data_IF_502824501956
#
_entry.id   IF_502824501956
#
_cell.length_a   1.000
_cell.length_b   1.000
_cell.length_c   1.000
_cell.angle_alpha   90.00
_cell.angle_beta   90.00
_cell.angle_gamma   90.00
#
_symmetry.space_group_name_H-M   'P 1'
#
loop_
_entity.id
_entity.type
_entity.pdbx_description
1 polymer ?
#
# COMPACT_ATOMS: atom_id res chain seq x y z
N UNK A 1 14.94 -18.33 -5.44
CA UNK A 1 13.93 -19.21 -4.50
C UNK A 1 12.83 -19.76 -5.56
N UNK A 2 12.73 -21.09 -5.14
CA UNK A 2 11.86 -22.33 -5.93
C UNK A 2 10.13 -21.54 -6.08
N UNK A 3 9.68 -22.57 -6.95
CA UNK A 3 8.07 -21.90 -7.31
C UNK A 3 7.36 -22.31 -6.06
N UNK A 4 7.34 -22.98 -5.10
CA UNK A 4 7.03 -22.64 -4.03
C UNK A 4 6.82 -22.19 -2.55
N UNK A 5 8.30 -21.42 -2.51
CA UNK A 5 8.83 -20.47 -1.77
C UNK A 5 8.16 -19.12 -2.54
N UNK A 6 8.08 -19.10 -3.88
CA UNK A 6 7.57 -17.76 -4.55
C UNK A 6 5.66 -17.81 -4.79
N UNK A 7 5.21 -18.60 -4.38
CA UNK A 7 3.48 -18.84 -4.25
C UNK A 7 3.41 -18.21 -2.83
N UNK A 8 4.40 -19.05 -1.71
CA UNK A 8 3.91 -17.98 -0.55
C UNK A 8 4.41 -16.65 -0.18
N UNK A 9 5.50 -16.45 -0.79
CA UNK A 9 6.07 -15.22 -0.93
C UNK A 9 4.90 -13.75 -1.78
N UNK A 10 4.56 -14.32 -2.38
CA UNK A 10 3.86 -13.88 -3.53
C UNK A 10 2.31 -13.42 -2.85
N UNK A 11 1.76 -14.29 -1.93
CA UNK A 11 0.68 -13.96 -1.21
C UNK A 11 1.09 -13.21 -0.10
N UNK A 12 1.70 -13.55 0.71
CA UNK A 12 2.55 -12.83 2.04
C UNK A 12 2.50 -11.32 1.35
N UNK A 13 3.34 -10.79 0.47
CA UNK A 13 3.65 -9.61 -0.01
C UNK A 13 2.38 -9.16 -0.29
N UNK A 14 1.20 -9.64 -1.31
CA UNK A 14 -0.23 -8.89 -1.31
C UNK A 14 -0.72 -8.87 -0.28
N UNK A 15 -0.65 -10.18 0.91
CA UNK A 15 -1.70 -9.99 2.22
C UNK A 15 -1.07 -8.38 2.98
N UNK A 16 0.52 -8.29 3.41
CA UNK A 16 1.04 -7.61 4.07
C UNK A 16 0.69 -5.86 2.71
N UNK A 17 0.50 -5.75 2.03
CA UNK A 17 0.41 -4.85 1.04
C UNK A 17 -1.22 -4.41 1.30
N UNK A 18 -2.19 -4.81 1.49
CA UNK A 18 -3.70 -4.95 1.52
C UNK A 18 -3.73 -4.05 3.05
N UNK A 19 -2.93 -4.85 4.23
CA UNK A 19 -2.89 -4.62 5.43
C UNK A 19 -2.40 -3.26 5.62
N UNK A 20 -1.16 -3.32 4.95
CA UNK A 20 -0.53 -1.47 4.86
C UNK A 20 -1.84 0.07 4.51
N UNK A 21 -2.22 -0.91 3.71
CA UNK A 21 -3.04 0.09 3.10
C UNK A 21 -4.36 0.59 4.23
N UNK A 22 -4.63 -0.50 4.79
CA UNK A 22 -5.78 -0.67 6.06
C UNK A 22 -5.40 0.72 7.10
N UNK A 23 -3.76 0.49 7.52
CA UNK A 23 -3.09 1.74 7.90
C UNK A 23 -3.36 2.89 7.27
N UNK A 24 -3.06 3.53 5.74
CA UNK A 24 -3.19 4.78 4.91
C UNK A 24 -5.01 5.16 5.54
N UNK A 25 -5.98 4.24 5.42
CA UNK A 25 -7.32 4.66 5.56
C UNK A 25 -7.46 5.22 6.96
N UNK A 26 -7.08 4.00 7.74
CA UNK A 26 -6.93 4.58 9.73
C UNK A 26 -6.56 5.66 9.44
N UNK A 27 -5.21 6.03 8.89
CA UNK A 27 -4.89 7.93 9.27
C UNK A 27 -5.57 8.90 8.63
N UNK A 28 -5.89 8.54 8.08
CA UNK A 28 -6.96 9.64 7.09
C UNK A 28 -8.18 9.62 7.90
N UNK A 29 -8.83 8.66 8.66
CA UNK A 29 -9.79 8.53 9.52
C UNK A 29 -9.71 9.65 10.91
N UNK A 30 -8.52 8.80 11.20
CA UNK A 30 -7.77 9.72 12.37
C UNK A 30 -7.54 11.37 12.32
N UNK A 31 -7.29 12.04 10.77
CA UNK A 31 -7.50 13.25 10.43
C UNK A 31 -8.56 13.85 10.12
N UNK A 32 -9.85 12.92 9.68
CA UNK A 32 -10.63 14.02 9.39
C UNK A 32 -11.30 13.96 11.33
N UNK A 33 -11.21 12.72 12.14
CA UNK A 33 -12.08 13.24 13.45
C UNK A 33 -11.55 14.24 14.34
N UNK A 34 -10.18 14.29 13.66
CA UNK A 34 -9.16 15.36 14.09
C UNK A 34 -9.80 16.89 13.61
N UNK A 35 -10.65 16.74 12.71
CA UNK A 35 -11.40 18.52 12.12
C UNK A 35 -12.31 18.65 12.35
N UNK A 36 -13.40 17.71 13.64
CA UNK A 36 -14.33 18.08 13.84
C UNK A 36 -14.82 18.01 15.57
N UNK A 37 -15.28 19.45 15.65
CA UNK A 37 -15.66 19.50 17.16
C UNK A 37 -16.69 18.52 17.31
N UNK A 38 -17.51 17.91 16.89
CA UNK A 38 -18.92 17.15 16.79
C UNK A 38 -18.65 16.40 18.50
N UNK A 39 -19.15 16.54 19.39
CA UNK A 39 -19.63 15.78 20.63
C UNK A 39 -19.51 14.02 20.46
N UNK A 40 -19.49 13.49 19.15
CA UNK A 40 -19.96 12.22 18.92
C UNK A 40 -19.22 11.69 17.74
N UNK A 41 -17.64 11.51 17.94
CA UNK A 41 -16.78 11.15 16.72
C UNK A 41 -17.05 9.57 16.38
N UNK A 42 -18.01 9.22 17.10
CA UNK A 42 -18.05 7.48 16.78
C UNK A 42 -19.11 7.92 15.63
N UNK A 43 -20.41 8.52 15.54
CA UNK A 43 -20.79 8.63 14.65
C UNK A 43 -20.20 9.08 13.45
N UNK A 44 -19.16 9.55 13.14
CA UNK A 44 -18.53 10.14 12.38
C UNK A 44 -17.58 9.26 11.64
N UNK A 45 -17.30 8.11 12.84
CA UNK A 45 -16.31 7.15 12.09
C UNK A 45 -16.98 6.16 11.49
N UNK A 46 -18.36 5.74 12.34
CA UNK A 46 -19.17 4.84 11.29
C UNK A 46 -19.84 5.51 10.10
N UNK A 47 -20.19 6.70 9.94
CA UNK A 47 -19.96 7.35 8.52
C UNK A 47 -19.09 7.14 7.98
N UNK A 48 -18.02 7.67 8.09
CA UNK A 48 -16.89 7.51 6.93
C UNK A 48 -16.09 5.97 6.75
N UNK A 49 -16.77 4.83 7.46
CA UNK A 49 -16.88 3.22 7.56
C UNK A 49 -17.69 2.87 6.60
N UNK A 50 -18.70 3.96 6.40
CA UNK A 50 -20.16 3.26 5.75
C UNK A 50 -20.01 4.17 3.82
N UNK A 51 -19.00 4.60 3.92
CA UNK A 51 -18.45 5.19 2.22
C UNK A 51 -17.87 4.10 1.53
N UNK A 52 -18.39 3.54 0.93
CA UNK A 52 -17.59 2.24 0.29
C UNK A 52 -16.49 2.63 -0.75
N UNK A 53 -16.42 3.71 -1.50
CA UNK A 53 -15.85 4.60 -2.51
C UNK A 53 -14.67 5.25 -2.21
N UNK A 54 -13.48 4.43 -1.90
CA UNK A 54 -12.09 5.87 -1.47
C UNK A 54 -12.18 6.88 -1.94
N UNK A 55 -12.29 7.46 -2.62
CA UNK A 55 -12.46 8.34 -3.51
C UNK A 55 -13.70 9.47 -2.94
N UNK A 56 -14.36 9.22 -2.78
CA UNK A 56 -15.17 9.75 -1.71
C UNK A 56 -15.34 10.21 -0.49
N UNK A 57 -14.57 9.14 0.27
CA UNK A 57 -13.98 8.96 1.47
C UNK A 57 -12.78 10.27 1.61
N UNK A 58 -11.65 10.25 0.81
CA UNK A 58 -10.85 11.34 0.49
C UNK A 58 -10.85 12.47 0.55
N UNK A 59 -12.12 12.87 -0.51
CA UNK A 59 -12.75 13.68 -0.85
C UNK A 59 -13.87 14.69 1.10
N UNK A 60 -14.07 13.57 1.27
CA UNK A 60 -14.41 13.64 2.88
C UNK A 60 -13.21 14.52 3.75
N UNK A 61 -12.79 13.63 3.52
CA UNK A 61 -11.69 14.14 4.51
C UNK A 61 -10.46 15.91 4.23
N UNK A 62 -10.51 15.91 2.83
CA UNK A 62 -10.33 16.67 1.94
C UNK A 62 -11.32 17.99 2.81
N UNK A 63 -12.84 17.55 2.29
CA UNK A 63 -13.73 18.78 2.97
C UNK A 63 -13.28 19.36 4.27
N UNK A 64 -13.00 18.46 5.40
CA UNK A 64 -13.22 18.28 6.93
C UNK A 64 -11.30 19.57 6.54
N UNK A 65 -10.91 19.06 6.09
CA UNK A 65 -9.24 19.26 6.05
C UNK A 65 -9.47 21.12 5.86
N UNK A 66 -9.70 21.05 4.59
CA UNK A 66 -9.49 22.85 3.87
C UNK A 66 -10.42 23.68 5.01
N UNK A 67 -11.75 22.73 5.78
CA UNK A 67 -12.61 23.70 6.39
C UNK A 67 -11.63 24.15 7.72
N UNK A 68 -10.96 23.68 8.15
CA UNK A 68 -11.18 23.71 9.62
C UNK A 68 -9.32 24.10 9.61
N UNK A 69 -8.63 23.65 8.72
CA UNK A 69 -7.09 24.06 8.44
C UNK A 69 -6.88 24.22 7.09
N UNK A 70 -7.67 25.05 6.42
CA UNK A 70 -7.20 25.97 4.68
C UNK A 70 -6.92 27.00 5.01
N UNK A 71 -6.47 27.41 5.99
CA UNK A 71 -6.03 29.17 6.12
C UNK A 71 -4.39 28.79 6.96
N UNK A 72 -4.02 27.74 7.48
CA UNK A 72 -2.50 27.50 7.85
C UNK A 72 -1.36 26.99 7.17
N UNK A 73 -0.21 26.70 7.92
CA UNK A 73 0.69 26.93 6.90
C UNK A 73 1.00 25.35 6.66
N UNK A 74 0.34 24.52 7.23
CA UNK A 74 0.21 23.03 6.93
C UNK A 74 -0.65 22.87 6.02
N UNK A 75 -0.77 23.56 5.46
CA UNK A 75 -1.92 23.20 4.06
C UNK A 75 -1.29 22.34 3.25
N UNK A 76 -0.05 22.74 3.11
CA UNK A 76 0.28 22.23 1.53
C UNK A 76 0.94 20.59 1.72
N UNK A 77 1.02 20.35 2.98
CA UNK A 77 1.90 19.34 3.90
C UNK A 77 0.34 18.32 3.32
N UNK A 78 -0.80 18.58 3.89
CA UNK A 78 -1.97 17.98 3.78
C UNK A 78 -2.33 17.28 2.09
N UNK A 79 -2.17 18.78 1.32
CA UNK A 79 -2.48 18.29 -0.58
C UNK A 79 -1.24 17.57 -1.07
N UNK A 80 -0.21 17.36 -0.43
CA UNK A 80 1.25 16.99 -0.75
C UNK A 80 0.93 15.02 -0.45
N UNK A 81 0.25 15.44 0.81
CA UNK A 81 0.17 13.51 1.26
C UNK A 81 -1.11 13.48 0.56
N UNK A 82 -2.84 14.18 0.27
CA UNK A 82 -3.39 13.96 -0.18
C UNK A 82 -3.48 13.15 -1.64
N UNK A 83 -2.61 14.40 -2.53
CA UNK A 83 -2.43 13.68 -3.58
C UNK A 83 -1.73 12.74 -4.29
N UNK A 84 -0.68 12.38 -2.83
CA UNK A 84 0.31 11.04 -3.23
C UNK A 84 -1.03 9.65 -2.77
N UNK A 85 -2.40 9.99 -1.93
CA UNK A 85 -2.72 9.18 -1.16
C UNK A 85 -3.93 8.79 -2.63
N UNK A 86 -4.06 9.48 -3.49
CA UNK A 86 -4.63 9.64 -4.83
C UNK A 86 -4.33 8.77 -5.60
N UNK A 87 -3.28 9.04 -5.61
CA UNK A 87 -2.26 8.23 -7.02
C UNK A 87 -1.79 6.68 -6.38
N UNK A 88 -1.39 6.58 -5.17
CA UNK A 88 -1.53 5.24 -4.24
C UNK A 88 -2.89 4.19 -4.19
N UNK A 89 -4.08 5.21 -4.10
CA UNK A 89 -5.39 4.10 -4.32
C UNK A 89 -5.11 3.53 -5.84
N UNK A 90 -4.91 3.97 -7.24
CA UNK A 90 -4.64 3.18 -8.23
C UNK A 90 -4.16 1.86 -8.13
N UNK A 91 -2.87 1.93 -7.38
CA UNK A 91 -2.31 0.74 -7.16
C UNK A 91 -3.14 0.00 -6.22
N UNK A 92 -3.73 0.23 -5.05
CA UNK A 92 -4.40 -0.47 -4.53
C UNK A 92 -5.64 -0.94 -5.03
N UNK A 93 -6.33 -0.70 -6.01
CA UNK A 93 -7.46 -1.10 -6.92
C UNK A 93 -6.61 -1.99 -7.30
N UNK A 94 -5.69 -2.09 -8.20
CA UNK A 94 -4.89 -2.70 -9.24
C UNK A 94 -4.84 -4.01 -8.22
N UNK A 95 -4.02 -4.00 -6.95
CA UNK A 95 -3.81 -5.33 -6.23
C UNK A 95 -5.76 -5.75 -5.38
N UNK A 96 -6.40 -4.97 -5.42
CA UNK A 96 -7.52 -5.50 -4.74
C UNK A 96 -8.65 -6.30 -5.78
N UNK A 97 -8.40 -5.91 -6.78
CA UNK A 97 -9.56 -6.06 -8.09
C UNK A 97 -9.06 -7.20 -8.99
N UNK A 98 -7.75 -7.45 -9.39
CA UNK A 98 -6.84 -8.02 -10.26
C UNK A 98 -6.93 -9.68 -10.29
N UNK A 99 -6.86 -9.89 -11.44
CA UNK A 99 -6.49 -11.31 -11.30
C UNK A 99 -5.59 -11.69 -11.18
N UNK A 100 -5.37 -13.22 -10.01
CA UNK A 100 -4.07 -13.57 -9.89
C UNK A 100 -3.96 -14.92 -10.82
N UNK A 101 -2.45 -14.63 -11.82
CA UNK A 101 -2.32 -15.86 -12.41
C UNK A 101 -0.73 -16.64 -12.59
N UNK A 102 -0.86 -17.09 -12.59
CA UNK A 102 0.62 -18.12 -12.50
C UNK A 102 1.14 -18.72 -13.85
N UNK A 103 2.20 -18.18 -13.98
CA UNK A 103 3.31 -18.12 -15.25
C UNK A 103 4.97 -19.40 -15.28
N UNK A 104 4.31 -20.33 -15.55
CA UNK A 104 5.30 -21.74 -14.93
C UNK A 104 6.15 -21.21 -15.43
N UNK A 105 6.48 -21.34 -17.04
CA UNK A 105 7.67 -21.37 -17.02
C UNK A 105 8.85 -19.85 -17.07
N UNK A 106 8.04 -19.35 -15.89
CA UNK A 106 8.72 -17.55 -16.13
C UNK A 106 9.78 -17.77 -15.16
N UNK A 107 10.68 -16.94 -15.26
CA UNK A 107 11.65 -16.68 -13.96
C UNK A 107 11.68 -16.23 -12.35
N UNK A 108 12.40 -16.81 -11.13
CA UNK A 108 11.89 -16.19 -10.03
C UNK A 108 11.02 -14.62 -10.11
N UNK A 109 10.26 -14.67 -8.99
CA UNK A 109 9.77 -13.51 -8.92
C UNK A 109 8.71 -12.91 -10.23
N UNK A 110 8.46 -13.30 -11.41
CA UNK A 110 7.26 -13.29 -12.48
C UNK A 110 6.74 -14.59 -12.13
N UNK A 111 6.80 -15.21 -11.99
CA UNK A 111 5.78 -16.62 -12.50
C UNK A 111 4.48 -16.56 -11.83
N UNK A 112 4.60 -15.47 -10.42
CA UNK A 112 3.00 -15.21 -9.93
C UNK A 112 2.79 -13.79 -10.26
N UNK A 113 1.77 -13.26 -10.95
CA UNK A 113 1.37 -12.01 -10.64
C UNK A 113 -0.26 -11.69 -10.97
N UNK A 114 -0.04 -9.97 -10.57
CA UNK A 114 -1.94 -9.69 -10.41
C UNK A 114 -1.51 -9.16 -12.09
N UNK A 115 -3.00 -9.60 -13.08
CA UNK A 115 -3.06 -8.99 -14.28
C UNK A 115 -4.11 -8.31 -14.16
N UNK A 116 -5.12 -6.97 -15.25
CA UNK A 116 -5.87 -6.42 -14.95
C UNK A 116 -6.98 -7.37 -15.78
N UNK A 117 -8.12 -7.62 -14.94
CA UNK A 117 -9.68 -8.50 -15.32
C UNK A 117 -10.26 -7.87 -16.87
N UNK A 118 -9.91 -6.72 -16.99
CA UNK A 118 -10.56 -6.33 -18.17
C UNK A 118 -9.35 -5.51 -19.17
N UNK A 119 -9.35 -5.58 -20.57
CA UNK A 119 -8.61 -5.26 -21.35
C UNK A 119 -9.47 -3.38 -21.22
N UNK A 120 -8.69 -2.63 -21.71
CA UNK A 120 -9.15 -0.76 -21.62
C UNK A 120 -10.51 -0.84 -22.74
N UNK A 121 -10.86 -1.77 -23.62
CA UNK A 121 -11.74 -1.88 -24.00
C UNK A 121 -12.80 -2.50 -23.52
N UNK A 122 -13.13 -2.98 -22.28
CA UNK A 122 -13.92 -3.77 -21.73
C UNK A 122 -13.70 -5.20 -21.86
N UNK A 123 -13.31 -5.89 -22.66
CA UNK A 123 -13.21 -7.23 -22.67
C UNK A 123 -12.86 -7.45 -21.53
N UNK A 124 -12.64 -8.90 -21.12
CA UNK A 124 -12.13 -9.79 -19.92
C UNK A 124 -10.68 -10.21 -20.93
N UNK A 125 -9.79 -10.10 -19.97
CA UNK A 125 -8.57 -10.15 -20.28
C UNK A 125 -8.14 -11.47 -20.53
N UNK A 126 -8.42 -12.51 -21.55
CA UNK A 126 -7.74 -13.31 -21.80
C UNK A 126 -6.32 -13.95 -22.19
N UNK A 127 -5.88 -14.04 -20.68
CA UNK A 127 -4.37 -14.41 -20.88
C UNK A 127 -4.13 -15.59 -21.25
N UNK A 128 -3.91 -16.60 -22.95
CA UNK A 128 -3.41 -17.46 -23.03
C UNK A 128 -1.97 -16.86 -23.04
N UNK A 129 -1.01 -16.28 -22.90
CA UNK A 129 0.24 -15.96 -22.82
C UNK A 129 1.08 -16.55 -21.57
N UNK A 130 2.48 -17.23 -22.37
CA UNK A 130 3.16 -17.67 -21.51
C UNK A 130 4.23 -16.91 -20.82
N UNK A 131 4.10 -15.27 -20.63
CA UNK A 131 4.78 -14.50 -19.94
C UNK A 131 3.36 -13.32 -19.39
N UNK A 132 3.90 -12.49 -17.93
CA UNK A 132 2.97 -11.68 -17.29
C UNK A 132 2.90 -10.21 -18.68
N UNK A 133 1.52 -9.74 -19.03
CA UNK A 133 1.51 -8.65 -20.29
C UNK A 133 2.12 -7.60 -19.15
N UNK A 134 2.31 -6.70 -20.23
CA UNK A 134 3.05 -5.29 -19.63
C UNK A 134 1.70 -4.77 -18.47
N UNK A 135 2.60 -4.08 -17.07
CA UNK A 135 1.76 -3.36 -16.69
C UNK A 135 0.95 -4.57 -15.12
N UNK A 136 1.29 -5.92 -15.74
CA UNK A 136 1.19 -7.10 -14.36
C UNK A 136 2.15 -6.87 -13.41
N UNK A 137 1.48 -6.97 -11.98
CA UNK A 137 2.01 -6.73 -10.91
C UNK A 137 2.39 -8.31 -10.45
N UNK A 138 4.14 -8.24 -10.44
CA UNK A 138 4.85 -9.56 -9.84
C UNK A 138 5.32 -9.14 -8.59
N UNK A 139 6.38 -10.03 -7.98
CA UNK A 139 6.18 -10.22 -6.61
C UNK A 139 7.03 -9.22 -5.88
N UNK A 140 8.41 -8.20 -6.84
CA UNK A 140 8.79 -6.78 -6.59
C UNK A 140 8.25 -6.09 -6.47
N UNK A 141 7.29 -6.34 -7.64
CA UNK A 141 6.06 -4.86 -7.77
C UNK A 141 5.22 -5.04 -6.25
N UNK A 142 4.78 -5.87 -5.78
CA UNK A 142 4.10 -6.09 -4.56
C UNK A 142 5.07 -5.12 -3.15
N UNK A 143 6.02 -5.96 -3.45
CA UNK A 143 6.97 -5.65 -2.33
C UNK A 143 7.25 -3.66 -2.55
N UNK A 144 7.24 -3.38 -3.90
CA UNK A 144 7.27 -1.75 -4.00
C UNK A 144 6.08 -1.05 -3.11
N UNK A 145 4.80 -1.98 -3.71
CA UNK A 145 3.65 -0.98 -3.66
C UNK A 145 3.73 -1.14 -1.97
N UNK A 146 3.94 -1.97 -1.33
CA UNK A 146 3.58 -1.82 0.16
C UNK A 146 4.69 -1.07 1.08
N UNK A 147 5.79 -0.95 0.32
CA UNK A 147 6.69 0.16 1.12
C UNK A 147 5.96 2.00 0.32
N UNK A 148 5.30 1.85 -0.86
CA UNK A 148 4.66 3.35 -0.38
C UNK A 148 3.49 3.48 0.14
N UNK A 149 2.94 2.47 0.44
CA UNK A 149 1.72 2.52 0.83
C UNK A 149 2.76 2.57 2.68
N UNK A 150 3.65 1.93 3.42
CA UNK A 150 3.81 2.22 4.73
C UNK A 150 4.60 3.75 4.82
N UNK A 151 5.41 4.10 3.86
CA UNK A 151 6.26 5.12 3.47
C UNK A 151 5.12 6.76 3.19
N UNK A 152 4.02 6.30 2.64
CA UNK A 152 2.58 7.13 2.58
C UNK A 152 1.91 7.36 4.36
N UNK A 153 1.90 5.92 5.00
CA UNK A 153 1.25 6.08 6.55
C UNK A 153 1.85 6.86 7.06
N UNK A 154 3.38 6.82 7.40
CA UNK A 154 4.25 8.20 8.17
C UNK A 154 3.79 9.36 7.55
N UNK A 155 3.71 9.77 6.47
CA UNK A 155 3.29 11.19 5.63
C UNK A 155 2.10 11.15 6.39
N UNK A 156 1.38 10.51 6.43
CA UNK A 156 -0.41 10.75 6.93
C UNK A 156 -0.10 11.11 8.44
N UNK A 157 0.42 10.15 8.72
CA UNK A 157 0.70 10.03 10.46
C UNK A 157 1.59 11.86 10.83
N UNK A 158 2.22 12.08 10.15
CA UNK A 158 3.37 13.55 10.26
C UNK A 158 1.98 14.78 9.97
N UNK A 159 1.01 14.79 9.17
CA UNK A 159 0.00 15.40 8.82
C UNK A 159 -0.63 15.25 10.10
N UNK A 160 -1.08 13.92 10.41
CA UNK A 160 -2.29 14.35 11.79
C UNK A 160 -1.35 14.99 12.92
N UNK A 161 -0.16 14.52 13.39
CA UNK A 161 0.59 15.39 14.08
C UNK A 161 0.51 16.65 14.08
N UNK A 162 1.24 17.54 13.09
CA UNK A 162 0.72 18.81 12.60
C UNK A 162 -0.75 19.52 12.61
N UNK A 163 -1.51 19.05 12.12
CA UNK A 163 -3.44 19.33 12.79
C UNK A 163 -3.69 19.75 14.23
N UNK A 164 -2.67 18.37 14.50
CA UNK A 164 -3.07 18.43 16.22
C UNK A 164 -1.99 19.29 17.05
N UNK A 165 -1.48 20.63 16.28
CA UNK A 165 -0.46 21.45 16.69
C UNK A 165 0.98 20.87 17.26
N UNK A 166 0.98 19.06 16.89
CA UNK A 166 2.26 18.62 17.51
C UNK A 166 3.12 18.90 16.58
N UNK A 167 4.77 17.79 16.82
CA UNK A 167 5.62 18.25 16.06
C UNK A 167 5.67 16.36 15.25
N UNK A 168 6.03 17.18 13.92
CA UNK A 168 5.82 15.78 13.06
C UNK A 168 7.00 14.56 13.58
N UNK A 169 6.60 13.58 13.89
CA UNK A 169 7.51 12.52 14.86
C UNK A 169 8.00 11.20 13.86
N UNK A 170 7.74 11.48 12.16
CA UNK A 170 9.16 11.25 11.60
C UNK A 170 9.62 11.93 10.88
N UNK A 171 11.17 11.99 10.34
CA UNK A 171 11.70 12.46 9.41
C UNK A 171 11.46 12.48 8.47
N UNK A 172 11.31 13.46 7.18
CA UNK A 172 10.58 13.37 5.93
C UNK A 172 11.49 12.58 5.22
N UNK A 173 12.98 12.15 5.45
CA UNK A 173 13.43 10.98 4.80
C UNK A 173 12.41 9.44 4.86
N UNK A 174 11.95 9.57 5.66
CA UNK A 174 11.05 8.34 6.25
C UNK A 174 9.55 8.36 5.56
N UNK A 175 9.10 9.58 4.67
CA UNK A 175 7.92 9.76 4.04
C UNK A 175 8.91 9.23 2.79
N UNK A 176 9.84 9.29 2.30
CA UNK A 176 10.90 8.24 1.10
C UNK A 176 10.41 6.97 1.12
N UNK A 177 9.66 6.31 -0.24
CA UNK A 177 9.57 5.18 -0.24
C UNK A 177 11.28 4.36 -0.53
N UNK A 178 11.34 3.58 0.53
CA UNK A 178 12.40 2.38 0.65
C UNK A 178 12.76 2.02 -0.77
N UNK A 179 13.92 1.61 -0.98
CA UNK A 179 14.15 0.73 -2.31
C UNK A 179 13.67 -0.47 -2.36
N UNK A 180 13.14 -1.18 -3.26
CA UNK A 180 11.83 -2.32 -2.75
C UNK A 180 13.12 -3.88 -2.74
N UNK A 181 13.38 -5.09 -1.98
CA UNK A 181 13.63 -5.97 -1.79
C UNK A 181 14.00 -6.76 -2.53
N UNK A 182 15.29 -6.89 -3.18
CA UNK A 182 16.01 -7.78 -4.06
C UNK A 182 15.02 -9.41 -3.50
N UNK A 183 14.97 -10.33 -4.66
CA UNK A 183 14.42 -11.69 -4.42
C UNK A 183 14.92 -12.25 -3.18
N UNK A 184 16.47 -11.96 -3.21
CA UNK A 184 16.92 -13.18 -2.53
C UNK A 184 16.69 -12.11 -0.80
N UNK A 185 16.48 -11.41 -0.70
CA UNK A 185 15.75 -10.86 0.56
C UNK A 185 14.64 -11.10 0.65
N UNK A 186 13.77 -11.16 0.14
CA UNK A 186 12.25 -11.82 -0.03
C UNK A 186 12.33 -13.39 0.40
N UNK A 187 13.21 -14.30 -0.24
CA UNK A 187 13.58 -15.38 0.09
C UNK A 187 13.76 -15.72 1.63
N UNK A 188 14.68 -14.50 2.12
CA UNK A 188 15.80 -15.10 2.90
C UNK A 188 14.41 -14.57 4.38
N UNK A 189 13.12 -13.72 4.25
CA UNK A 189 12.10 -13.09 4.87
C UNK A 189 11.41 -14.29 5.36
N UNK A 190 10.79 -15.17 4.01
CA UNK A 190 9.68 -16.08 4.26
C UNK A 190 10.30 -17.09 4.65
N UNK A 191 11.34 -17.65 4.65
CA UNK A 191 12.46 -18.91 5.09
C UNK A 191 12.08 -18.35 6.93
N UNK A 192 12.71 -17.33 7.02
CA UNK A 192 12.75 -17.18 9.04
C UNK A 192 11.26 -16.82 9.66
N UNK A 193 10.44 -16.78 8.58
CA UNK A 193 8.99 -16.77 9.08
C UNK A 193 8.06 -18.10 9.03
N UNK A 194 8.69 -18.74 8.32
CA UNK A 194 8.19 -20.13 8.12
C UNK A 194 9.33 -20.99 8.67
N UNK A 195 9.84 -20.63 9.56
CA UNK A 195 11.10 -21.57 10.48
C UNK A 195 11.80 -22.62 9.85
N UNK A 196 12.48 -22.06 8.74
CA UNK A 196 13.28 -23.10 7.82
C UNK A 196 14.45 -22.91 8.44
N UNK A 197 15.27 -23.91 9.01
CA UNK A 197 16.36 -23.80 9.36
C UNK A 197 17.80 -22.85 8.23
N UNK A 198 17.92 -22.05 8.88
CA UNK A 198 19.08 -21.21 8.14
C UNK A 198 20.57 -21.80 8.00
N UNK A 199 20.13 -21.97 7.21
CA UNK A 199 21.82 -22.45 6.66
C UNK A 199 23.25 -21.86 7.09
N UNK A 200 23.47 -23.17 7.99
CA UNK A 200 24.89 -22.08 8.97
C UNK A 200 25.86 -21.72 8.15
N UNK A 201 26.22 -20.03 7.91
CA UNK A 201 27.21 -19.94 7.60
C UNK A 201 28.65 -20.80 7.68
N UNK A 202 28.91 -21.64 6.38
CA UNK A 202 30.35 -21.83 6.33
C UNK A 202 31.42 -21.31 7.20
N UNK A 203 31.64 -21.80 8.27
CA UNK A 203 33.14 -21.57 9.30
C UNK A 203 33.69 -21.76 7.79
N UNK A 204 34.94 -20.47 7.72
CA UNK A 204 35.91 -20.60 6.85
C UNK A 204 36.83 -21.27 7.82
N UNK A 205 37.12 -22.52 7.62
CA UNK A 205 38.66 -23.30 7.93
C UNK A 205 39.75 -22.61 7.11
#
# INVERSE_FOLDING_TARGET
>A
MNASEEIVAFKHELGCAIAQWGYVEGQLLKIALECVSIPDRAALAIGYHSVENFRSKLTMCDNLVMHTFGKTIHIQEWRTAKNRTSDLAAQRNKIAHGWHKLYVENTPGRRWAIVPLHHANGELFHVDGKKPPPGAICLRDLAAIRLDFHSLTKQLCNVYELVCGRRAPFPESHELSASPPTLRQIASQIRAELGFPQKPSRRKS
#
